data_IF_111707736097
#
_entry.id   IF_111707736097
#
_cell.length_a   1.000
_cell.length_b   1.000
_cell.length_c   1.000
_cell.angle_alpha   90.00
_cell.angle_beta   90.00
_cell.angle_gamma   90.00
#
_symmetry.space_group_name_H-M   'P 1'
#
loop_
_entity.id
_entity.type
_entity.pdbx_description
1 polymer ?
#
# COMPACT_ATOMS: atom_id res chain seq x y z
N UNK A 1 11.88 -40.75 19.84
CA UNK A 1 12.79 -41.26 18.38
C UNK A 1 13.06 -40.50 17.93
N UNK A 2 14.49 -41.68 17.93
CA UNK A 2 15.52 -40.65 16.88
C UNK A 2 15.35 -40.52 15.70
N UNK A 3 15.80 -39.36 14.88
CA UNK A 3 15.27 -39.52 13.22
C UNK A 3 15.49 -40.45 12.38
N UNK A 4 16.16 -41.86 12.78
CA UNK A 4 16.52 -43.00 12.21
C UNK A 4 15.14 -43.36 11.70
N UNK A 5 14.52 -43.73 13.03
CA UNK A 5 13.73 -44.67 13.43
C UNK A 5 11.97 -43.59 12.46
N UNK A 6 11.94 -42.39 12.77
CA UNK A 6 11.39 -41.52 12.26
C UNK A 6 11.07 -41.73 10.93
N UNK A 7 12.46 -41.55 9.70
CA UNK A 7 12.74 -41.61 8.73
C UNK A 7 12.13 -43.20 8.31
N UNK A 8 12.14 -44.16 8.90
CA UNK A 8 11.36 -45.38 8.89
C UNK A 8 10.27 -45.38 8.85
N UNK A 9 9.59 -44.84 9.73
CA UNK A 9 7.92 -45.31 9.87
C UNK A 9 7.23 -44.40 8.94
N UNK A 10 7.85 -43.20 8.63
CA UNK A 10 7.36 -42.39 7.35
C UNK A 10 7.46 -43.03 6.21
N UNK A 11 8.64 -43.48 5.73
CA UNK A 11 8.39 -44.25 4.54
C UNK A 11 7.65 -45.28 4.21
N UNK A 12 7.32 -46.27 5.31
CA UNK A 12 6.63 -47.38 5.80
C UNK A 12 4.93 -46.71 5.76
N UNK A 13 4.92 -45.59 6.41
CA UNK A 13 3.64 -44.92 6.21
C UNK A 13 3.22 -44.58 4.92
N UNK A 14 3.97 -44.23 3.94
CA UNK A 14 3.70 -44.07 2.90
C UNK A 14 3.90 -45.40 1.81
N UNK A 15 4.17 -46.38 2.44
CA UNK A 15 3.96 -47.90 1.71
C UNK A 15 5.61 -47.46 0.45
N UNK A 16 6.56 -46.77 0.51
CA UNK A 16 7.63 -46.73 -0.09
C UNK A 16 9.00 -47.94 0.60
N UNK A 17 9.25 -48.61 -0.42
CA UNK A 17 10.61 -49.03 0.02
C UNK A 17 11.77 -48.08 0.14
N UNK A 18 13.04 -48.45 0.40
CA UNK A 18 14.27 -47.90 0.31
C UNK A 18 14.76 -46.86 -0.93
N UNK A 19 14.09 -47.96 -1.98
CA UNK A 19 14.79 -47.58 -3.44
C UNK A 19 13.75 -46.27 -3.51
N UNK A 20 12.54 -46.83 -3.63
CA UNK A 20 11.91 -45.32 -3.68
C UNK A 20 11.77 -43.94 -3.22
N UNK A 21 12.30 -44.37 -1.89
CA UNK A 21 12.26 -43.00 -1.28
C UNK A 21 13.88 -42.46 -1.49
N UNK A 22 14.66 -43.06 -1.85
CA UNK A 22 15.54 -42.68 -2.74
C UNK A 22 15.73 -41.99 -3.91
N UNK A 23 14.79 -42.58 -4.99
CA UNK A 23 14.70 -42.00 -6.14
C UNK A 23 14.20 -40.38 -6.02
N UNK A 24 12.94 -40.54 -5.14
CA UNK A 24 12.45 -39.32 -4.28
C UNK A 24 13.35 -38.06 -3.82
N UNK A 25 14.43 -38.71 -3.06
CA UNK A 25 15.57 -37.41 -2.69
C UNK A 25 16.26 -37.33 -3.28
N UNK A 26 16.73 -37.99 -4.60
CA UNK A 26 17.72 -37.87 -5.73
C UNK A 26 19.15 -38.57 -5.06
N UNK A 27 19.25 -39.42 -4.10
CA UNK A 27 20.10 -40.45 -3.59
C UNK A 27 20.09 -41.63 -3.68
N UNK A 28 21.36 -42.22 -3.50
CA UNK A 28 21.08 -43.87 -3.53
C UNK A 28 20.68 -44.41 -2.06
N UNK A 29 19.98 -45.99 -2.93
CA UNK A 29 19.21 -46.81 -1.59
C UNK A 29 20.74 -46.92 -0.23
N UNK A 30 21.40 -46.93 -0.58
CA UNK A 30 22.36 -47.39 0.18
C UNK A 30 22.83 -46.30 1.37
N UNK A 31 22.15 -44.40 0.95
CA UNK A 31 22.36 -43.75 1.64
C UNK A 31 21.09 -43.91 2.83
N UNK A 32 19.94 -44.18 2.23
CA UNK A 32 18.94 -44.37 2.73
C UNK A 32 18.88 -45.85 4.03
N UNK A 33 19.79 -46.63 3.32
CA UNK A 33 19.89 -47.52 4.44
C UNK A 33 20.58 -47.67 5.26
N UNK A 34 21.83 -46.44 5.67
CA UNK A 34 22.74 -45.53 6.36
C UNK A 34 21.87 -45.44 7.17
N UNK A 35 20.93 -44.11 6.82
CA UNK A 35 20.39 -43.15 7.00
C UNK A 35 19.31 -44.00 8.54
N UNK A 36 18.31 -44.94 7.77
CA UNK A 36 17.54 -45.83 9.01
C UNK A 36 18.13 -46.77 9.55
N UNK A 37 19.21 -46.88 8.99
CA UNK A 37 20.28 -47.88 10.41
C UNK A 37 20.95 -47.07 11.53
N UNK A 38 20.84 -45.63 11.61
CA UNK A 38 20.94 -44.62 12.46
C UNK A 38 23.27 -44.38 12.47
N UNK A 39 23.60 -45.49 11.02
CA UNK A 39 25.00 -45.22 10.81
C UNK A 39 25.84 -43.94 10.23
N UNK A 40 24.37 -42.65 9.47
CA UNK A 40 25.25 -41.38 9.21
C UNK A 40 23.54 -40.55 9.02
N UNK A 41 24.06 -39.45 9.07
CA UNK A 41 22.93 -38.46 9.36
C UNK A 41 23.05 -38.30 8.09
N UNK A 42 21.72 -37.67 7.61
CA UNK A 42 21.05 -36.91 6.29
C UNK A 42 21.25 -35.13 6.48
N UNK A 43 21.68 -34.80 5.38
CA UNK A 43 22.25 -33.31 5.04
C UNK A 43 20.82 -32.68 5.41
N UNK A 44 21.29 -31.19 6.24
CA UNK A 44 20.10 -30.67 6.23
C UNK A 44 18.77 -30.29 5.14
N UNK A 45 19.74 -30.20 3.89
CA UNK A 45 19.30 -29.80 2.56
C UNK A 45 18.23 -31.41 2.35
N UNK A 46 18.37 -32.18 2.75
CA UNK A 46 17.76 -33.62 2.58
C UNK A 46 16.94 -33.93 4.25
N UNK A 47 17.32 -33.48 5.03
CA UNK A 47 15.71 -33.54 6.52
C UNK A 47 14.79 -32.03 5.78
N UNK A 48 15.04 -31.41 5.30
CA UNK A 48 14.31 -30.20 4.33
C UNK A 48 13.33 -30.91 3.71
N UNK A 49 14.08 -31.59 2.48
CA UNK A 49 13.48 -32.48 1.29
C UNK A 49 12.39 -33.69 2.03
N UNK A 50 12.78 -34.54 2.94
CA UNK A 50 11.63 -35.45 3.43
C UNK A 50 11.04 -34.68 4.70
N UNK A 51 10.77 -33.48 5.13
CA UNK A 51 10.25 -32.38 5.57
C UNK A 51 8.87 -32.44 4.46
N UNK A 52 9.13 -31.22 3.37
CA UNK A 52 8.35 -31.89 2.48
C UNK A 52 7.56 -32.98 1.92
N UNK A 53 8.33 -34.09 1.59
CA UNK A 53 7.80 -34.85 0.88
C UNK A 53 6.79 -36.27 2.07
N UNK A 54 7.42 -35.68 2.86
CA UNK A 54 6.50 -36.44 3.73
C UNK A 54 4.89 -35.77 4.83
N UNK A 55 5.56 -34.26 4.65
CA UNK A 55 4.04 -33.23 5.09
C UNK A 55 4.27 -33.17 6.81
N UNK A 56 5.31 -32.95 7.14
CA UNK A 56 5.67 -33.59 8.44
C UNK A 56 7.04 -31.84 8.52
N UNK A 57 6.99 -31.21 9.85
CA UNK A 57 7.68 -30.07 10.31
C UNK A 57 9.43 -30.70 10.16
N UNK A 58 10.40 -29.72 10.15
CA UNK A 58 11.35 -30.16 10.31
C UNK A 58 11.40 -30.65 11.90
N UNK A 59 11.51 -29.97 12.57
CA UNK A 59 11.32 -30.25 13.97
C UNK A 59 11.07 -31.42 14.56
N UNK A 60 9.98 -32.08 14.14
CA UNK A 60 9.71 -33.25 14.18
C UNK A 60 10.30 -34.12 13.84
N UNK A 61 11.13 -33.87 12.76
CA UNK A 61 12.13 -34.92 12.22
C UNK A 61 13.40 -34.59 13.02
N UNK A 62 13.85 -33.62 13.41
CA UNK A 62 15.06 -33.56 14.22
C UNK A 62 14.95 -33.61 15.71
N UNK A 63 13.79 -33.13 16.51
CA UNK A 63 13.79 -32.65 18.31
C UNK A 63 13.33 -34.67 18.22
N UNK A 64 14.13 -35.60 19.26
CA UNK A 64 13.63 -36.94 19.95
C UNK A 64 12.23 -37.18 20.61
N UNK A 65 12.10 -35.71 21.41
CA UNK A 65 11.33 -35.26 22.27
C UNK A 65 9.65 -35.48 21.41
N UNK A 66 9.87 -34.85 20.25
CA UNK A 66 8.30 -34.89 19.47
C UNK A 66 8.25 -36.37 18.77
N UNK A 67 6.94 -37.11 19.56
CA UNK A 67 6.40 -38.34 19.00
C UNK A 67 5.14 -38.43 17.99
N UNK A 68 4.62 -37.45 17.88
CA UNK A 68 3.30 -37.06 17.77
C UNK A 68 3.77 -36.19 16.13
N UNK A 69 3.26 -37.05 15.33
CA UNK A 69 3.34 -36.35 13.97
C UNK A 69 2.24 -34.58 13.61
N UNK A 70 3.02 -33.82 14.21
CA UNK A 70 2.77 -32.61 14.08
C UNK A 70 2.38 -32.33 12.13
N UNK A 71 1.72 -32.31 11.97
CA UNK A 71 1.36 -31.98 9.69
C UNK A 71 1.85 -30.64 9.85
N UNK A 72 2.59 -30.51 8.92
CA UNK A 72 3.35 -29.38 8.27
C UNK A 72 1.68 -28.23 8.04
N UNK A 73 2.27 -27.29 8.86
CA UNK A 73 1.08 -26.31 8.61
C UNK A 73 0.95 -26.18 6.85
N UNK A 74 -0.50 -26.50 6.65
CA UNK A 74 -0.89 -26.30 5.26
C UNK A 74 -0.56 -25.19 4.83
N UNK A 75 0.28 -24.50 3.77
CA UNK A 75 0.02 -23.43 3.76
C UNK A 75 1.79 -22.83 3.48
N UNK A 76 2.81 -24.11 3.44
CA UNK A 76 4.15 -23.30 3.73
C UNK A 76 4.76 -24.04 2.00
N UNK A 77 3.92 -24.01 1.29
CA UNK A 77 4.62 -24.89 -0.10
C UNK A 77 4.28 -23.90 -0.85
N UNK A 78 3.84 -22.60 -1.37
CA UNK A 78 4.27 -22.00 -2.40
C UNK A 78 5.34 -21.58 -2.13
N UNK A 79 6.16 -21.64 -3.12
CA UNK A 79 7.99 -21.29 -3.28
C UNK A 79 7.41 -19.86 -3.74
N UNK A 80 8.12 -19.15 -2.17
CA UNK A 80 7.72 -17.49 -1.71
C UNK A 80 8.17 -16.93 -3.64
N UNK A 81 7.68 -16.17 -4.38
CA UNK A 81 8.27 -15.61 -5.60
C UNK A 81 9.52 -14.74 -5.02
N UNK A 82 10.86 -15.08 -5.41
CA UNK A 82 12.19 -14.35 -5.15
C UNK A 82 12.70 -13.36 -6.28
N UNK A 83 12.57 -12.29 -5.16
CA UNK A 83 13.03 -10.95 -6.16
C UNK A 83 14.49 -11.25 -6.44
N UNK A 84 14.70 -11.08 -7.53
CA UNK A 84 16.32 -10.91 -7.78
C UNK A 84 16.51 -9.62 -8.02
N UNK A 85 18.12 -9.08 -8.22
CA UNK A 85 18.71 -7.89 -8.10
C UNK A 85 17.84 -7.02 -8.96
N UNK A 86 18.09 -7.83 -10.56
CA UNK A 86 17.87 -6.90 -11.68
C UNK A 86 16.13 -6.57 -11.43
N UNK A 87 15.10 -7.67 -10.77
CA UNK A 87 14.01 -6.74 -11.08
C UNK A 87 14.00 -5.55 -9.82
N UNK A 88 14.43 -5.94 -8.87
CA UNK A 88 14.38 -5.02 -7.42
C UNK A 88 15.12 -3.30 -7.69
N UNK A 89 15.94 -3.83 -9.16
CA UNK A 89 16.95 -2.39 -9.46
C UNK A 89 15.86 -1.78 -10.47
N UNK A 90 14.86 -2.37 -11.50
CA UNK A 90 14.35 -1.80 -12.24
C UNK A 90 13.17 -1.28 -11.67
N UNK A 91 13.01 -2.22 -10.76
CA UNK A 91 11.18 -1.56 -9.92
C UNK A 91 11.85 0.10 -9.11
N UNK A 92 12.91 -0.05 -8.84
CA UNK A 92 13.09 1.25 -7.83
C UNK A 92 13.23 2.48 -8.93
N UNK A 93 13.78 1.71 -10.21
CA UNK A 93 14.32 3.15 -11.56
C UNK A 93 12.91 3.24 -12.32
N UNK A 94 11.84 2.24 -12.39
CA UNK A 94 10.31 2.59 -13.07
C UNK A 94 9.97 3.77 -11.52
N UNK A 95 10.05 3.65 -10.51
CA UNK A 95 9.33 4.19 -9.18
C UNK A 95 9.80 6.00 -8.97
N UNK A 96 11.49 5.38 -9.55
CA UNK A 96 11.73 6.71 -9.47
C UNK A 96 11.72 7.67 -10.69
N UNK A 97 11.55 7.37 -11.89
CA UNK A 97 11.10 7.79 -13.23
C UNK A 97 9.03 8.10 -13.00
N UNK A 98 8.72 7.81 -12.57
CA UNK A 98 7.20 8.14 -12.07
C UNK A 98 6.95 9.17 -11.30
N UNK A 99 7.86 9.08 -10.02
CA UNK A 99 7.60 9.87 -9.21
C UNK A 99 7.34 11.42 -9.92
N UNK A 100 7.88 12.24 -10.02
CA UNK A 100 7.97 13.37 -10.69
C UNK A 100 6.39 13.61 -11.48
N UNK A 101 6.18 12.55 -12.48
CA UNK A 101 4.93 12.66 -13.38
C UNK A 101 3.83 12.28 -12.40
N UNK A 102 3.54 11.77 -11.11
CA UNK A 102 2.57 11.41 -10.13
C UNK A 102 2.70 12.67 -9.87
N UNK A 103 3.62 13.35 -9.10
CA UNK A 103 3.80 14.51 -8.20
C UNK A 103 3.06 15.67 -9.12
N UNK A 104 3.16 15.77 -10.64
CA UNK A 104 3.03 16.70 -11.01
C UNK A 104 1.28 16.48 -12.05
N UNK A 105 1.01 15.25 -11.56
CA UNK A 105 -0.45 14.55 -12.01
C UNK A 105 -1.36 15.84 -10.94
N UNK A 106 -0.93 15.27 -9.52
CA UNK A 106 -1.50 16.10 -8.41
C UNK A 106 -1.49 17.21 -8.22
N UNK A 107 -0.23 18.06 -8.39
CA UNK A 107 -0.34 19.11 -8.75
C UNK A 107 -1.19 19.84 -9.31
N UNK A 108 -1.49 19.07 -10.51
CA UNK A 108 -2.73 19.66 -11.60
C UNK A 108 -3.87 19.24 -11.47
N UNK A 109 -4.49 18.39 -10.53
CA UNK A 109 -5.69 18.09 -9.73
C UNK A 109 -6.18 19.02 -8.44
N UNK A 110 -4.95 19.65 -8.01
CA UNK A 110 -5.42 20.40 -7.11
C UNK A 110 -5.39 21.91 -7.29
N UNK A 111 -4.73 22.08 -8.55
CA UNK A 111 -4.99 23.68 -8.97
C UNK A 111 -6.12 24.01 -10.12
N UNK A 112 -6.64 22.56 -10.53
CA UNK A 112 -7.84 22.33 -11.74
C UNK A 112 -8.94 23.74 -11.16
N UNK A 113 -9.82 23.56 -9.78
CA UNK A 113 -10.46 24.31 -9.44
C UNK A 113 -10.10 26.03 -9.47
N UNK A 114 -8.80 26.10 -9.67
CA UNK A 114 -8.36 27.44 -9.21
C UNK A 114 -9.38 28.79 -10.99
N UNK A 115 -9.06 28.24 -12.20
CA UNK A 115 -9.74 28.74 -13.06
C UNK A 115 -11.53 29.07 -12.69
N UNK A 116 -12.34 27.62 -12.35
CA UNK A 116 -13.41 28.25 -11.68
C UNK A 116 -13.64 28.93 -10.65
N UNK A 117 -12.56 28.64 -9.87
CA UNK A 117 -13.04 29.92 -8.86
C UNK A 117 -12.50 31.44 -9.06
N UNK A 118 -11.61 31.67 -9.81
CA UNK A 118 -11.89 33.01 -10.40
C UNK A 118 -12.75 33.26 -11.46
N UNK A 119 -12.81 32.86 -12.26
CA UNK A 119 -13.94 33.04 -13.73
C UNK A 119 -15.27 33.36 -12.66
N UNK A 120 -15.54 32.40 -11.60
CA UNK A 120 -17.00 32.40 -11.00
C UNK A 120 -16.85 33.59 -10.23
N UNK A 121 -15.65 34.17 -9.21
CA UNK A 121 -15.58 35.39 -8.53
C UNK A 121 -15.45 36.82 -9.34
N UNK A 122 -14.78 36.44 -10.76
CA UNK A 122 -15.24 37.45 -11.11
C UNK A 122 -16.52 38.18 -12.29
N UNK A 123 -17.18 37.21 -12.43
CA UNK A 123 -18.42 37.09 -12.71
C UNK A 123 -19.27 38.16 -11.84
N UNK A 124 -19.62 37.94 -10.50
CA UNK A 124 -20.10 38.86 -9.37
C UNK A 124 -19.66 40.14 -9.69
N UNK A 125 -18.45 40.25 -9.95
CA UNK A 125 -17.89 41.51 -9.52
C UNK A 125 -18.27 42.37 -11.30
N UNK A 126 -19.33 42.27 -11.79
CA UNK A 126 -19.55 42.66 -13.06
C UNK A 126 -18.52 43.74 -13.72
N UNK A 127 -17.83 43.31 -14.10
CA UNK A 127 -16.17 43.88 -14.45
C UNK A 127 -16.20 43.46 -15.82
N UNK A 128 -16.34 42.44 -16.54
CA UNK A 128 -16.13 41.97 -17.26
C UNK A 128 -17.39 41.31 -18.44
N UNK A 129 -18.46 41.57 -17.97
CA UNK A 129 -19.86 41.52 -18.88
C UNK A 129 -20.50 39.96 -19.41
N UNK A 130 -19.77 39.02 -19.11
CA UNK A 130 -19.85 37.19 -19.55
C UNK A 130 -20.71 36.87 -18.23
N UNK A 131 -21.85 36.22 -18.88
CA UNK A 131 -23.26 36.04 -18.06
C UNK A 131 -22.20 34.81 -16.90
N UNK A 132 -22.80 34.84 -16.05
CA UNK A 132 -22.56 33.60 -14.70
C UNK A 132 -22.50 32.40 -15.33
N UNK A 133 -23.45 32.35 -16.18
CA UNK A 133 -23.29 30.52 -16.45
C UNK A 133 -22.49 30.07 -17.41
N UNK A 134 -21.77 31.15 -18.20
CA UNK A 134 -20.91 31.20 -19.57
C UNK A 134 -19.61 31.05 -18.39
N UNK A 135 -19.26 31.78 -17.44
CA UNK A 135 -18.15 32.18 -16.80
C UNK A 135 -17.93 30.63 -15.83
N UNK A 136 -19.29 30.07 -15.01
CA UNK A 136 -18.96 28.45 -14.87
C UNK A 136 -18.92 27.93 -15.40
N UNK A 137 -19.46 27.33 -16.79
CA UNK A 137 -19.29 26.41 -18.22
C UNK A 137 -17.90 26.53 -18.57
N UNK A 138 -17.32 27.43 -18.57
CA UNK A 138 -15.58 27.30 -19.08
C UNK A 138 -15.12 26.80 -17.94
N UNK A 139 -14.93 27.68 -16.67
CA UNK A 139 -14.75 27.13 -15.49
C UNK A 139 -14.58 25.67 -15.49
N UNK A 140 -15.56 25.17 -15.33
CA UNK A 140 -15.88 23.33 -15.17
C UNK A 140 -15.18 22.97 -16.06
N UNK A 141 -15.40 23.12 -17.93
CA UNK A 141 -14.50 22.67 -19.14
C UNK A 141 -13.29 22.35 -18.49
N UNK A 142 -12.18 23.45 -17.95
CA UNK A 142 -11.10 23.31 -17.95
C UNK A 142 -10.76 22.89 -16.57
N UNK A 143 -11.76 23.10 -15.63
CA UNK A 143 -11.27 21.90 -14.25
C UNK A 143 -11.70 20.35 -14.86
N UNK A 144 -12.18 20.01 -15.66
CA UNK A 144 -12.49 18.67 -16.25
C UNK A 144 -11.45 18.19 -16.91
N UNK A 145 -10.82 19.27 -17.88
CA UNK A 145 -9.61 18.41 -19.21
C UNK A 145 -8.78 18.20 -18.03
N UNK A 146 -8.14 19.54 -17.04
CA UNK A 146 -6.59 19.22 -15.90
C UNK A 146 -7.51 18.05 -15.29
N UNK A 147 -8.10 17.95 -14.99
CA UNK A 147 -7.94 16.52 -14.06
C UNK A 147 -8.12 15.25 -14.74
N UNK A 148 -8.92 15.27 -16.11
CA UNK A 148 -8.92 14.25 -17.14
C UNK A 148 -7.51 13.90 -17.33
N UNK A 149 -6.64 15.06 -17.51
CA UNK A 149 -5.19 14.83 -17.92
C UNK A 149 -4.57 13.96 -16.61
N UNK A 150 -4.58 14.59 -15.42
CA UNK A 150 -4.21 14.39 -14.28
C UNK A 150 -4.68 12.72 -14.42
N UNK A 151 -5.65 11.82 -14.32
CA UNK A 151 -6.29 10.80 -13.99
C UNK A 151 -5.14 10.01 -14.74
N UNK A 152 -5.34 10.26 -16.58
CA UNK A 152 -4.17 9.71 -17.49
C UNK A 152 -3.16 9.75 -16.92
N UNK A 153 -2.39 10.27 -16.47
CA UNK A 153 -0.81 10.10 -16.06
C UNK A 153 -1.23 9.27 -15.05
N UNK A 154 -1.92 9.14 -14.08
CA UNK A 154 -2.01 8.38 -12.64
C UNK A 154 -2.21 7.23 -13.32
N UNK A 155 -3.15 6.34 -14.31
CA UNK A 155 -3.54 5.27 -15.17
C UNK A 155 -2.14 4.87 -15.97
N UNK A 156 -1.75 5.37 -16.50
CA UNK A 156 -0.18 5.35 -17.14
C UNK A 156 0.72 4.60 -16.52
N UNK A 157 0.91 5.65 -15.06
CA UNK A 157 1.90 4.81 -14.00
C UNK A 157 1.92 3.87 -13.51
N UNK A 158 0.16 3.56 -13.36
CA UNK A 158 -0.23 2.51 -12.90
C UNK A 158 -0.30 1.44 -13.54
N UNK A 159 -0.06 1.71 -14.87
CA UNK A 159 -0.22 0.67 -15.93
C UNK A 159 1.45 -0.21 -15.87
N UNK A 160 2.09 0.54 -15.81
CA UNK A 160 3.48 0.37 -15.87
C UNK A 160 4.56 -0.78 -14.56
N UNK A 161 3.69 -0.58 -12.95
CA UNK A 161 4.07 -0.32 -12.02
C UNK A 161 3.15 -1.94 -12.16
N UNK A 162 1.83 -2.34 -13.02
CA UNK A 162 1.38 -3.22 -12.45
C UNK A 162 2.33 -4.68 -12.26
N UNK A 163 3.21 -4.67 -13.63
CA UNK A 163 3.74 -6.13 -12.90
C UNK A 163 4.92 -6.52 -11.52
N UNK A 164 5.20 -5.28 -10.99
CA UNK A 164 5.16 -5.55 -9.56
C UNK A 164 4.32 -5.16 -8.69
N UNK A 165 3.11 -5.35 -8.85
CA UNK A 165 1.74 -5.19 -7.46
C UNK A 165 2.49 -6.15 -6.32
N UNK A 166 2.78 -7.43 -7.09
CA UNK A 166 3.07 -8.45 -6.39
C UNK A 166 3.68 -7.48 -4.88
N UNK A 167 4.79 -7.19 -5.36
CA UNK A 167 5.36 -6.50 -4.12
C UNK A 167 4.90 -5.98 -3.01
N UNK A 168 3.87 -4.90 -3.46
CA UNK A 168 2.63 -4.37 -2.25
C UNK A 168 1.87 -5.32 -1.81
N UNK A 169 1.11 -6.67 -2.32
CA UNK A 169 0.37 -7.57 -1.81
C UNK A 169 0.58 -8.62 -1.54
N UNK A 170 1.60 -9.04 -2.07
CA UNK A 170 1.99 -10.76 -1.41
C UNK A 170 3.11 -10.89 -0.80
N UNK A 171 3.50 -11.33 0.25
CA UNK A 171 4.54 -11.56 1.02
C UNK A 171 5.83 -12.29 -0.43
N UNK A 172 7.07 -12.22 -0.58
CA UNK A 172 8.36 -12.40 -0.93
C UNK A 172 9.11 -12.85 -0.62
N UNK A 173 10.36 -13.50 -1.28
CA UNK A 173 11.72 -13.56 -0.56
C UNK A 173 12.81 -12.51 -1.65
N UNK A 174 13.53 -11.87 -1.20
CA UNK A 174 14.85 -11.47 -1.68
C UNK A 174 15.87 -12.15 -2.15
N UNK A 175 16.63 -12.26 -3.04
CA UNK A 175 18.02 -12.59 -3.31
C UNK A 175 18.58 -12.12 -2.21
N UNK A 176 20.05 -12.60 -2.26
CA UNK A 176 21.02 -12.43 -1.10
C UNK A 176 21.55 -10.84 -1.49
N UNK A 177 21.93 -10.32 -1.07
CA UNK A 177 22.17 -8.62 -0.99
C UNK A 177 21.38 -7.25 -1.54
N UNK A 178 20.29 -8.21 -2.42
CA UNK A 178 19.24 -7.05 -2.62
C UNK A 178 18.69 -6.45 -1.21
N UNK A 179 18.73 -6.75 -0.15
CA UNK A 179 18.13 -5.74 0.98
C UNK A 179 19.15 -4.82 1.66
N UNK A 180 20.88 -5.07 1.39
CA UNK A 180 21.82 -4.66 1.69
C UNK A 180 21.98 -3.10 0.53
N UNK A 181 21.43 -3.34 -0.72
CA UNK A 181 21.27 -2.53 -1.94
C UNK A 181 20.71 -1.61 -1.33
N UNK A 182 19.16 -2.24 -1.03
CA UNK A 182 17.83 -1.49 -0.67
C UNK A 182 18.37 -0.57 0.15
N UNK A 183 19.11 -0.63 1.51
CA UNK A 183 19.14 -0.03 3.01
C UNK A 183 20.09 0.84 2.12
N UNK A 184 20.94 0.93 1.55
CA UNK A 184 21.71 1.81 1.21
C UNK A 184 21.58 2.87 0.22
N UNK A 185 20.46 2.78 -0.81
CA UNK A 185 19.77 3.32 -1.19
C UNK A 185 18.76 3.98 -0.23
N UNK A 186 18.15 3.85 0.54
CA UNK A 186 17.32 4.62 1.35
C UNK A 186 18.44 5.77 2.55
N UNK A 187 19.12 4.53 2.79
CA UNK A 187 20.49 6.04 3.42
C UNK A 187 20.56 7.29 2.78
N UNK A 188 20.76 6.89 1.35
CA UNK A 188 21.39 7.80 0.65
C UNK A 188 20.33 8.49 0.43
N UNK A 189 18.74 8.48 0.56
CA UNK A 189 17.50 8.91 0.01
C UNK A 189 17.20 9.66 1.31
N UNK A 190 17.42 9.50 2.14
CA UNK A 190 16.80 9.89 3.10
C UNK A 190 17.13 11.40 3.88
N UNK A 191 18.10 12.10 3.67
CA UNK A 191 18.40 13.59 3.94
C UNK A 191 17.54 14.16 2.35
N UNK A 192 17.18 13.55 1.57
CA UNK A 192 16.44 13.98 0.42
C UNK A 192 15.15 14.01 0.45
N UNK A 193 14.28 12.96 0.91
CA UNK A 193 13.04 12.52 1.30
C UNK A 193 12.62 13.78 2.73
N UNK A 194 13.69 14.25 4.16
CA UNK A 194 13.78 14.82 4.68
C UNK A 194 13.57 16.11 4.44
N UNK A 195 14.02 16.50 3.47
CA UNK A 195 14.13 18.17 3.22
C UNK A 195 12.40 18.62 2.46
N UNK A 196 11.82 17.33 1.68
CA UNK A 196 10.85 17.55 0.51
C UNK A 196 9.75 17.67 1.55
N UNK A 197 10.16 17.05 2.74
CA UNK A 197 9.09 16.89 3.82
C UNK A 197 8.72 18.10 4.54
N UNK A 198 10.28 18.37 4.98
CA UNK A 198 10.17 19.59 5.84
C UNK A 198 9.32 20.78 4.89
N UNK A 199 9.92 21.20 3.45
CA UNK A 199 9.40 21.94 2.58
C UNK A 199 7.78 21.76 2.19
N UNK A 200 7.26 20.25 2.51
CA UNK A 200 5.93 19.93 1.84
C UNK A 200 5.46 20.97 3.34
N UNK A 201 5.56 20.61 4.53
CA UNK A 201 4.89 20.55 5.76
C UNK A 201 5.12 22.02 5.39
N UNK A 202 5.62 22.99 5.63
CA UNK A 202 6.17 24.52 5.79
C UNK A 202 5.53 25.24 4.70
N UNK A 203 5.28 24.69 3.84
CA UNK A 203 4.43 25.46 2.51
C UNK A 203 2.76 25.30 2.84
N UNK A 204 2.43 24.30 3.01
CA UNK A 204 1.16 23.63 3.58
C UNK A 204 0.54 24.42 4.47
N UNK A 205 1.45 24.53 6.12
CA UNK A 205 1.25 25.84 7.21
C UNK A 205 1.20 27.02 6.43
N UNK A 206 1.92 27.63 5.65
CA UNK A 206 2.57 28.82 5.55
C UNK A 206 1.42 29.21 4.15
N UNK A 207 0.38 28.15 3.47
CA UNK A 207 -0.72 28.27 2.36
C UNK A 207 -1.59 29.06 3.18
N UNK A 208 -2.42 28.81 4.46
CA UNK A 208 -3.30 29.60 5.46
C UNK A 208 -2.85 31.24 5.16
N UNK A 209 -1.84 31.63 5.46
CA UNK A 209 -1.38 32.94 5.70
C UNK A 209 -2.68 34.03 4.73
N UNK A 210 -2.10 33.85 3.57
CA UNK A 210 -3.18 34.70 2.43
C UNK A 210 -4.24 34.67 2.73
N UNK A 211 -4.81 34.23 3.25
CA UNK A 211 -6.44 33.79 3.37
C UNK A 211 -6.80 34.91 5.05
N UNK A 212 -5.76 34.31 5.98
CA UNK A 212 -5.73 35.58 7.00
C UNK A 212 -5.19 36.68 7.01
N UNK A 213 -4.19 37.03 6.35
CA UNK A 213 -4.09 38.52 5.94
C UNK A 213 -5.09 39.08 4.86
N UNK A 214 -5.60 38.54 4.34
CA UNK A 214 -7.17 39.23 3.49
C UNK A 214 -8.37 39.88 4.76
N UNK A 215 -8.41 38.64 5.75
CA UNK A 215 -9.36 39.18 6.91
C UNK A 215 -9.18 40.11 8.09
N UNK A 216 -7.44 40.74 8.29
CA UNK A 216 -7.25 42.06 8.50
C UNK A 216 -7.27 43.09 7.74
N UNK A 217 -6.99 42.82 6.47
CA UNK A 217 -7.43 44.17 5.51
C UNK A 217 -8.82 43.78 5.05
N UNK A 218 -9.81 43.94 5.65
CA UNK A 218 -11.10 43.99 5.31
C UNK A 218 -11.29 44.06 3.99
N UNK A 219 -10.64 42.98 2.95
CA UNK A 219 -10.42 42.95 1.44
C UNK A 219 -11.95 42.82 0.77
N UNK A 220 -11.90 43.71 -0.27
CA UNK A 220 -13.15 43.19 -1.34
C UNK A 220 -12.97 41.90 -1.69
N UNK A 221 -14.48 41.30 -1.82
CA UNK A 221 -14.90 40.23 -2.36
C UNK A 221 -13.77 39.35 -3.10
N UNK A 222 -13.07 40.00 -4.08
CA UNK A 222 -12.01 39.59 -5.31
C UNK A 222 -11.27 38.99 -4.88
N UNK A 223 -10.15 39.57 -3.41
CA UNK A 223 -9.17 39.81 -3.13
C UNK A 223 -8.83 38.49 -1.41
N UNK A 224 -10.10 37.83 -1.64
CA UNK A 224 -10.63 36.74 -0.82
C UNK A 224 -10.43 35.53 -1.81
N UNK A 225 -10.66 35.54 -2.98
CA UNK A 225 -10.89 35.03 -4.16
C UNK A 225 -9.23 34.61 -4.64
N UNK A 226 -8.96 35.27 -4.55
CA UNK A 226 -7.20 35.81 -5.41
C UNK A 226 -6.46 34.90 -3.72
N UNK A 227 -7.44 35.04 -2.91
CA UNK A 227 -6.21 34.86 -1.50
C UNK A 227 -6.72 32.91 -1.30
N UNK A 228 -7.53 32.13 -1.89
CA UNK A 228 -7.97 31.06 -1.96
C UNK A 228 -7.06 30.52 -3.23
N UNK A 229 -7.23 31.00 -4.16
CA UNK A 229 -6.58 30.51 -5.59
C UNK A 229 -4.90 30.94 -5.13
N UNK A 230 -4.07 31.42 -4.07
CA UNK A 230 -2.89 31.66 -3.71
C UNK A 230 -2.32 30.82 -3.27
N UNK A 231 -3.60 30.27 -2.15
CA UNK A 231 -3.53 28.90 -0.89
C UNK A 231 -3.69 27.78 -1.60
N UNK A 232 -4.65 27.36 -2.66
CA UNK A 232 -4.42 25.88 -3.57
C UNK A 232 -3.02 26.28 -4.33
N UNK A 233 -2.69 27.03 -4.79
CA UNK A 233 -1.17 27.05 -5.43
C UNK A 233 0.36 26.77 -4.41
N UNK A 234 -0.01 27.14 -3.45
CA UNK A 234 0.97 26.73 -2.30
C UNK A 234 1.34 25.81 -2.14
N UNK A 235 -0.17 25.07 -1.64
CA UNK A 235 -0.42 23.69 -1.58
C UNK A 235 -0.49 22.68 -2.22
N UNK A 236 -0.28 22.87 -3.74
CA UNK A 236 -0.30 22.33 -4.51
C UNK A 236 1.41 22.27 -5.09
N UNK A 237 2.35 23.11 -4.53
CA UNK A 237 3.48 22.92 -3.94
C UNK A 237 3.79 21.79 -3.24
N UNK A 238 3.68 21.94 -2.37
CA UNK A 238 3.84 21.30 -1.14
C UNK A 238 3.35 20.03 -1.31
N UNK A 239 2.17 19.58 -1.99
CA UNK A 239 1.94 18.49 -2.37
C UNK A 239 2.81 17.40 -3.17
N UNK A 240 3.31 18.23 -4.24
CA UNK A 240 4.34 17.68 -5.48
C UNK A 240 5.44 17.47 -4.15
N UNK A 241 5.82 18.31 -3.47
CA UNK A 241 7.23 17.57 -2.72
C UNK A 241 6.78 16.73 -2.06
N UNK A 242 5.83 16.62 -1.42
CA UNK A 242 5.10 14.96 -0.59
C UNK A 242 5.61 13.90 -1.31
N UNK A 243 4.61 14.02 -2.65
CA UNK A 243 4.64 12.82 -3.73
C UNK A 243 5.34 12.31 -4.27
N UNK A 244 6.47 13.58 -4.82
CA UNK A 244 8.06 13.22 -5.14
C UNK A 244 8.78 12.79 -4.27
N UNK A 245 8.73 13.23 -3.27
CA UNK A 245 9.42 12.18 -2.10
C UNK A 245 9.06 10.99 -1.44
N UNK A 246 7.74 10.86 -1.34
CA UNK A 246 6.93 9.78 -1.18
C UNK A 246 6.65 8.40 -1.32
N UNK A 247 6.63 9.19 -2.98
CA UNK A 247 7.27 7.49 -4.52
C UNK A 247 7.85 6.50 -3.86
N UNK A 248 9.29 7.68 -3.81
CA UNK A 248 11.13 7.08 -3.96
C UNK A 248 10.59 6.18 -2.27
N UNK A 249 10.26 6.74 -1.40
CA UNK A 249 10.58 6.48 -0.13
C UNK A 249 9.70 5.17 -0.09
N UNK A 250 8.36 5.51 -0.26
CA UNK A 250 7.18 3.58 -0.49
C UNK A 250 7.91 2.57 -1.47
N UNK A 251 8.58 3.14 -2.65
CA UNK A 251 8.98 1.98 -2.89
C UNK A 251 10.45 1.18 -2.42
N UNK A 252 11.45 1.89 -1.53
CA UNK A 252 12.12 0.88 -1.14
C UNK A 252 11.46 0.71 -0.12
N UNK A 253 10.46 0.80 0.84
CA UNK A 253 9.64 -0.01 2.22
C UNK A 253 9.09 -1.41 1.57
N UNK A 254 8.58 -1.06 0.57
CA UNK A 254 7.73 -2.24 -0.13
C UNK A 254 8.85 -3.47 -0.47
N UNK A 255 9.85 -3.13 -0.88
CA UNK A 255 11.12 -4.14 -1.23
C UNK A 255 11.38 -4.40 0.02
N UNK A 256 12.11 -3.62 1.30
CA UNK A 256 12.46 -4.36 2.84
C UNK A 256 11.26 -4.76 3.76
N UNK A 257 9.81 -4.63 2.82
CA UNK A 257 8.48 -5.53 3.80
C UNK A 257 8.72 -4.69 4.88
N UNK A 258 9.22 -3.64 4.92
CA UNK A 258 8.83 -2.45 6.11
C UNK A 258 7.21 -1.32 6.30
N UNK A 259 7.33 -0.71 7.65
CA UNK A 259 6.08 0.01 7.78
C UNK A 259 4.86 -0.24 7.09
N UNK A 260 4.11 -0.39 6.13
CA UNK A 260 2.69 -0.16 5.74
C UNK A 260 2.67 -1.77 5.15
N UNK A 261 4.05 -1.70 4.50
CA UNK A 261 4.56 -3.38 3.51
C UNK A 261 5.17 -4.20 4.50
N UNK A 262 4.95 -4.29 6.10
CA UNK A 262 4.98 -5.90 6.70
C UNK A 262 4.44 -6.83 6.03
N UNK A 263 4.97 -8.15 6.06
CA UNK A 263 3.66 -9.19 5.87
C UNK A 263 2.39 -9.42 6.14
N UNK A 264 2.80 -9.15 7.73
CA UNK A 264 1.82 -9.34 8.67
C UNK A 264 0.25 -8.01 8.25
N UNK A 265 0.87 -7.12 7.81
CA UNK A 265 0.11 -5.83 7.37
C UNK A 265 -0.14 -6.32 5.81
N UNK A 266 0.67 -6.74 5.14
CA UNK A 266 -0.03 -7.27 3.59
C UNK A 266 -1.30 -8.57 3.82
N UNK A 267 -1.40 -9.30 4.91
CA UNK A 267 -2.44 -10.82 4.98
C UNK A 267 -3.45 -9.51 5.53
N UNK A 268 -3.31 -8.88 5.96
CA UNK A 268 -4.62 -8.24 6.69
C UNK A 268 -5.33 -7.38 5.87
N UNK A 269 -4.60 -6.30 4.46
CA UNK A 269 -5.08 -5.53 3.92
C UNK A 269 -6.13 -5.88 2.80
N UNK A 270 -6.55 -6.83 2.42
CA UNK A 270 -7.63 -7.11 1.85
C UNK A 270 -8.69 -7.22 2.87
N UNK A 271 -9.37 -7.46 4.31
CA UNK A 271 -9.74 -7.72 5.11
C UNK A 271 -10.08 -6.00 5.91
N UNK A 272 -9.15 -5.10 5.93
CA UNK A 272 -9.17 -3.94 6.04
C UNK A 272 -9.79 -2.96 4.87
N UNK A 273 -9.80 -3.00 3.83
CA UNK A 273 -10.19 -2.62 2.73
C UNK A 273 -11.71 -2.96 2.47
N UNK A 274 -12.02 -3.97 3.19
CA UNK A 274 -13.47 -4.65 2.78
C UNK A 274 -14.45 -4.12 4.02
N UNK A 275 -13.67 -3.83 5.19
CA UNK A 275 -14.22 -3.14 5.93
C UNK A 275 -14.41 -1.74 5.84
N UNK A 276 -13.37 -0.82 5.13
CA UNK A 276 -13.17 0.79 4.92
C UNK A 276 -14.54 0.59 4.03
N UNK A 277 -14.53 -0.12 2.96
CA UNK A 277 -15.27 0.11 2.23
C UNK A 277 -16.43 -0.16 2.78
N UNK A 278 -17.28 -1.12 3.47
CA UNK A 278 -18.53 -1.35 3.50
C UNK A 278 -18.83 -0.38 4.52
N UNK A 279 -17.99 0.37 5.38
CA UNK A 279 -18.35 1.11 6.49
C UNK A 279 -18.87 2.55 5.64
N UNK A 280 -17.81 3.28 4.63
CA UNK A 280 -18.25 4.25 3.97
C UNK A 280 -19.31 4.08 3.02
N UNK A 281 -19.33 2.85 2.59
CA UNK A 281 -20.79 2.94 1.97
C UNK A 281 -22.55 2.81 2.80
N UNK A 282 -22.25 2.07 3.96
CA UNK A 282 -23.28 2.27 5.23
C UNK A 282 -23.17 3.91 5.56
N UNK A 283 -22.31 4.72 5.99
CA UNK A 283 -22.18 5.72 5.58
C UNK A 283 -23.05 6.69 4.98
N UNK A 284 -23.01 6.45 3.63
CA UNK A 284 -23.14 7.41 2.67
C UNK A 284 -24.64 6.93 2.49
N UNK A 285 -25.69 5.45 2.84
CA UNK A 285 -26.32 4.95 2.44
C UNK A 285 -27.21 6.27 3.75
N UNK A 286 -26.88 5.78 5.14
CA UNK A 286 -27.36 6.58 6.08
C UNK A 286 -27.85 8.35 5.60
N UNK A 287 -26.27 8.89 5.18
CA UNK A 287 -26.54 10.20 4.78
C UNK A 287 -27.18 10.56 3.80
N UNK A 288 -27.63 9.71 2.71
CA UNK A 288 -28.70 9.88 1.29
C UNK A 288 -30.31 9.93 2.11
N UNK A 289 -30.19 8.65 2.96
CA UNK A 289 -31.49 8.55 3.59
C UNK A 289 -32.02 9.40 4.63
N UNK A 290 -31.32 10.19 5.30
CA UNK A 290 -31.58 10.98 6.30
C UNK A 290 -31.79 12.62 5.63
N UNK A 291 -31.04 12.74 4.59
CA UNK A 291 -31.06 13.64 3.49
C UNK A 291 -32.33 14.36 2.90
N UNK A 292 -32.26 13.20 1.90
CA UNK A 292 -33.11 12.82 0.43
C UNK A 292 -34.51 11.86 0.70
N UNK A 293 -34.02 11.68 2.16
CA UNK A 293 -35.96 10.22 1.97
C UNK A 293 -37.11 10.67 2.32
N UNK A 294 -37.89 9.62 2.85
CA UNK A 294 -39.25 10.30 2.54
C UNK A 294 -39.30 11.22 3.63
N UNK A 295 -38.52 10.99 5.09
CA UNK A 295 -38.75 11.92 6.40
C UNK A 295 -37.40 12.81 6.36
N UNK A 296 -36.75 12.67 5.14
CA UNK A 296 -35.53 14.03 5.37
C UNK A 296 -35.32 14.87 5.31
N UNK A 297 -35.12 15.75 6.09
CA UNK A 297 -34.96 17.37 6.47
C UNK A 297 -34.35 18.21 5.07
N UNK A 298 -34.28 17.46 3.81
CA UNK A 298 -34.15 18.54 2.47
C UNK A 298 -32.81 19.19 2.85
N UNK A 299 -32.50 19.39 3.28
CA UNK A 299 -31.31 20.34 3.69
C UNK A 299 -30.07 19.96 3.87
N UNK A 300 -28.75 19.19 2.88
CA UNK A 300 -27.62 19.07 2.84
C UNK A 300 -27.09 20.16 4.26
N UNK A 301 -27.21 21.23 3.86
CA UNK A 301 -26.29 21.76 5.19
C UNK A 301 -26.62 21.59 6.35
N UNK A 302 -27.50 21.30 6.72
CA UNK A 302 -27.57 20.68 8.40
C UNK A 302 -27.37 18.81 8.88
N UNK A 303 -27.58 17.95 7.08
CA UNK A 303 -26.47 17.01 7.45
C UNK A 303 -25.37 16.82 7.41
N UNK A 304 -24.44 17.64 6.90
CA UNK A 304 -22.72 17.62 6.78
C UNK A 304 -22.14 17.22 7.79
N UNK A 305 -23.09 17.11 9.13
CA UNK A 305 -22.26 16.57 10.42
C UNK A 305 -22.11 15.19 10.65
N UNK A 306 -22.79 14.40 9.88
CA UNK A 306 -22.92 12.75 9.86
C UNK A 306 -21.46 12.06 9.32
N UNK A 307 -20.77 12.77 8.33
CA UNK A 307 -19.42 12.88 8.18
C UNK A 307 -18.38 12.93 8.88
N UNK A 308 -18.68 14.27 9.94
CA UNK A 308 -18.07 14.87 10.87
C UNK A 308 -17.49 13.16 11.53
N UNK A 309 -18.94 13.31 12.35
CA UNK A 309 -19.13 11.96 13.32
C UNK A 309 -18.74 10.67 12.66
N UNK A 310 -19.14 10.41 11.75
CA UNK A 310 -18.16 9.09 10.78
C UNK A 310 -16.86 8.74 10.63
N UNK A 311 -16.26 10.32 10.71
CA UNK A 311 -15.13 10.08 10.77
C UNK A 311 -14.37 9.55 11.83
N UNK A 312 -14.91 10.78 12.89
CA UNK A 312 -14.01 9.65 14.61
C UNK A 312 -14.73 8.43 14.91
N UNK A 313 -15.60 7.93 13.89
CA UNK A 313 -16.26 6.49 14.17
C UNK A 313 -15.59 5.73 13.39
N UNK A 314 -14.67 5.96 12.55
CA UNK A 314 -14.28 5.34 11.89
C UNK A 314 -13.09 4.51 11.83
N UNK A 315 -12.38 6.02 12.81
CA UNK A 315 -11.26 5.77 13.77
C UNK A 315 -11.34 4.36 15.06
N UNK A 316 -12.20 4.49 15.73
CA UNK A 316 -12.71 3.59 16.35
C UNK A 316 -13.13 2.06 15.84
N UNK A 317 -13.63 2.13 14.65
CA UNK A 317 -13.79 1.06 13.85
C UNK A 317 -12.64 0.28 13.56
N UNK A 318 -11.62 0.90 12.92
CA UNK A 318 -10.53 0.58 12.89
C UNK A 318 -9.20 0.04 13.48
N UNK A 319 -9.51 0.54 14.88
CA UNK A 319 -8.71 0.43 16.25
C UNK A 319 -9.64 -1.04 16.38
N UNK A 320 -10.73 -1.33 16.40
CA UNK A 320 -11.14 -2.57 16.70
C UNK A 320 -10.69 -4.02 16.11
N UNK A 321 -10.80 -3.57 14.64
CA UNK A 321 -10.51 -4.54 13.57
C UNK A 321 -8.51 -4.54 13.42
N UNK A 322 -8.08 -3.69 13.77
CA UNK A 322 -6.69 -4.11 13.80
C UNK A 322 -6.90 -4.79 15.60
N UNK A 323 -7.15 -4.56 16.90
CA UNK A 323 -7.30 -5.37 17.92
C UNK A 323 -7.47 -7.14 17.65
N UNK A 324 -8.60 -6.77 16.52
CA UNK A 324 -9.41 -8.59 16.52
C UNK A 324 -7.82 -8.80 15.73
N UNK A 325 -7.71 -8.37 14.14
CA UNK A 325 -6.40 -9.11 13.77
C UNK A 325 -5.37 -9.30 14.37
N UNK A 326 -4.99 -9.11 15.86
CA UNK A 326 -4.11 -9.08 16.15
C UNK A 326 -4.15 -10.43 17.00
N UNK A 327 -5.39 -10.79 17.47
CA UNK A 327 -5.50 -12.09 17.93
C UNK A 327 -5.35 -13.59 17.30
N UNK A 328 -5.40 -13.70 16.21
CA UNK A 328 -5.45 -14.05 15.10
C UNK A 328 -4.28 -14.43 14.50
#
# INVERSE_FOLDING_TARGET
>A
MILADKITALRKKAGWSQEELAEQLGVTRQSVSKWEGAQSVPDMDKVVQMSRLFGVTTDFLLKDELSEEEPAPEGCDSPLRRVTMAEASEYLALRRAAAPKIAFATMLCILSPICLILLAGMSEVSRFGTSEDAAAGVGLCVLLVMVAVGVTIFLACAAKAKPYEFLEKEPFETEYGVAGMVRERQREYAPTYARLNITGTVLCILAAVPLFAAMCVSASGLFYIGAVCLLLAIVSVGCFAFVLGGVNHSAMQALLEEEDYTRENKAKSPVIGAVSGIYWLLVTAVYLFYTFGPMGNGQPKYSWFIWAVAGVLFGAVMLVVKLIARRK
#
